data_IF_496047023946
#
_entry.id   IF_496047023946
#
_cell.length_a   1.000
_cell.length_b   1.000
_cell.length_c   1.000
_cell.angle_alpha   90.00
_cell.angle_beta   90.00
_cell.angle_gamma   90.00
#
_symmetry.space_group_name_H-M   'P 1'
#
loop_
_entity.id
_entity.type
_entity.pdbx_description
1 polymer ?
#
# COMPACT_ATOMS: atom_id res chain seq x y z
N UNK A 1 -11.88 2.89 -20.50
CA UNK A 1 -10.27 2.97 -19.79
C UNK A 1 -9.81 4.24 -20.10
N UNK A 2 -9.24 4.53 -21.33
CA UNK A 2 -8.72 5.79 -21.44
C UNK A 2 -9.33 7.33 -21.34
N UNK A 3 -10.25 7.33 -20.63
CA UNK A 3 -10.77 8.63 -20.01
C UNK A 3 -10.42 8.15 -18.58
N UNK A 4 -10.23 6.66 -17.92
CA UNK A 4 -10.20 6.85 -16.66
C UNK A 4 -8.99 7.06 -16.29
N UNK A 5 -7.61 6.67 -16.89
CA UNK A 5 -6.33 6.69 -17.33
C UNK A 5 -5.45 8.06 -17.02
N UNK A 6 -6.85 8.39 -17.94
CA UNK A 6 -5.96 10.72 -17.98
C UNK A 6 -6.94 10.84 -17.08
N UNK A 7 -8.03 10.49 -16.14
CA UNK A 7 -8.64 11.39 -15.03
C UNK A 7 -7.87 10.80 -13.85
N UNK A 8 -6.76 10.16 -14.05
CA UNK A 8 -6.24 9.21 -12.41
C UNK A 8 -4.90 9.55 -12.68
N UNK A 9 -3.89 10.63 -13.66
CA UNK A 9 -3.13 11.18 -13.66
C UNK A 9 -2.75 11.98 -12.69
N UNK A 10 -1.57 12.34 -11.84
CA UNK A 10 -1.11 13.68 -10.88
C UNK A 10 -1.27 13.02 -9.86
N UNK A 11 -1.10 13.72 -8.84
CA UNK A 11 -0.82 13.18 -7.24
C UNK A 11 -2.14 13.24 -6.39
N UNK A 12 -2.29 12.54 -5.76
CA UNK A 12 -3.30 12.24 -4.77
C UNK A 12 -3.08 11.88 -3.22
N UNK A 13 -4.21 12.08 -2.70
CA UNK A 13 -3.64 12.01 -0.84
C UNK A 13 -4.76 11.51 -0.09
N UNK A 14 -4.78 10.61 0.67
CA UNK A 14 -6.04 10.38 1.39
C UNK A 14 -6.63 11.70 2.09
N UNK A 15 -7.69 11.48 2.92
CA UNK A 15 -8.48 12.43 3.04
C UNK A 15 -8.70 12.45 4.78
N UNK A 16 -8.46 10.98 4.93
CA UNK A 16 -8.06 10.75 6.48
C UNK A 16 -7.35 9.12 6.10
N UNK A 17 -7.30 9.14 7.79
CA UNK A 17 -6.40 7.76 8.04
C UNK A 17 -7.72 6.88 7.56
N UNK A 18 -6.93 5.75 6.86
CA UNK A 18 -7.91 4.24 6.50
C UNK A 18 -7.46 3.19 7.38
N UNK A 19 -8.56 2.40 7.62
CA UNK A 19 -8.02 1.58 8.74
C UNK A 19 -8.90 0.18 8.58
N UNK A 20 -7.53 -0.87 8.13
CA UNK A 20 -7.87 -2.34 7.33
C UNK A 20 -7.33 -2.68 8.87
N UNK A 21 -8.38 -4.41 8.37
CA UNK A 21 -8.20 -5.44 9.33
C UNK A 21 -6.93 -6.08 8.77
N UNK A 22 -6.17 -6.55 9.55
CA UNK A 22 -4.83 -7.08 9.33
C UNK A 22 -5.02 -8.20 9.62
N UNK A 23 -3.90 -9.48 9.04
CA UNK A 23 -4.24 -10.92 9.26
C UNK A 23 -3.87 -11.15 10.95
N UNK A 24 -3.42 -10.37 11.60
CA UNK A 24 -3.12 -10.41 12.64
C UNK A 24 -3.99 -10.48 13.59
N UNK A 25 -4.47 -11.40 14.72
CA UNK A 25 -5.53 -11.41 15.90
C UNK A 25 -5.02 -10.81 17.13
N UNK A 26 -6.39 -10.68 17.64
CA UNK A 26 -6.35 -10.29 19.25
C UNK A 26 -6.61 -11.43 20.40
N UNK A 27 -6.28 -10.76 21.16
CA UNK A 27 -5.92 -12.57 22.42
C UNK A 27 -7.94 -12.70 22.18
N UNK A 28 -8.48 -11.86 22.19
CA UNK A 28 -10.58 -12.64 21.99
C UNK A 28 -10.57 -13.03 20.38
N UNK A 29 -9.53 -13.00 19.66
CA UNK A 29 -10.08 -13.82 18.30
C UNK A 29 -10.55 -12.32 17.28
N UNK A 30 -10.63 -11.53 17.53
CA UNK A 30 -10.87 -10.31 16.73
C UNK A 30 -9.43 -9.71 15.66
N UNK A 31 -9.87 -9.16 14.70
CA UNK A 31 -8.78 -8.79 13.84
C UNK A 31 -8.09 -7.83 14.24
N UNK A 32 -6.78 -7.47 14.29
CA UNK A 32 -6.04 -6.31 14.86
C UNK A 32 -6.24 -5.35 13.22
N UNK A 33 -7.01 -4.25 13.94
CA UNK A 33 -6.68 -2.94 12.89
C UNK A 33 -5.27 -2.54 12.73
N UNK A 34 -4.76 -1.96 11.31
CA UNK A 34 -3.95 -1.12 10.94
C UNK A 34 -4.16 0.13 10.35
N UNK A 35 -3.48 0.88 10.74
CA UNK A 35 -3.64 2.47 10.26
C UNK A 35 -2.88 3.21 9.17
N UNK A 36 -3.39 3.69 8.04
CA UNK A 36 -2.36 3.97 7.37
C UNK A 36 -2.73 5.22 6.51
N UNK A 37 -2.38 6.36 5.85
CA UNK A 37 -2.29 7.37 5.36
C UNK A 37 -1.39 7.08 3.74
N UNK A 38 -1.90 7.63 2.59
CA UNK A 38 -1.20 7.51 1.11
C UNK A 38 -0.97 8.40 0.52
N UNK A 39 0.28 8.80 -0.20
CA UNK A 39 0.03 9.90 -1.01
C UNK A 39 0.36 8.82 -2.48
N UNK A 40 0.08 9.44 -3.45
CA UNK A 40 -0.37 8.42 -4.89
C UNK A 40 0.02 9.23 -5.97
N UNK A 41 0.80 8.75 -6.76
CA UNK A 41 1.50 9.71 -8.19
C UNK A 41 1.28 9.03 -8.96
N UNK A 42 0.37 8.79 -9.86
CA UNK A 42 0.03 8.46 -10.84
C UNK A 42 0.80 9.18 -12.29
N UNK A 43 2.04 8.50 -13.10
CA UNK A 43 2.92 9.22 -14.11
C UNK A 43 2.12 8.94 -15.21
N UNK A 44 3.01 9.64 -16.35
CA UNK A 44 2.50 9.35 -17.35
C UNK A 44 3.89 7.48 -17.96
N UNK A 45 2.94 7.09 -18.80
CA UNK A 45 3.81 5.60 -18.92
C UNK A 45 3.23 4.66 -18.15
N UNK A 46 2.31 4.75 -17.38
CA UNK A 46 1.92 3.59 -16.30
C UNK A 46 2.60 3.68 -15.35
N UNK A 47 3.36 4.57 -15.05
CA UNK A 47 4.58 4.86 -13.90
C UNK A 47 3.96 5.05 -12.61
N UNK A 48 3.80 4.87 -11.32
CA UNK A 48 3.58 5.07 -10.17
C UNK A 48 4.28 5.43 -9.31
N UNK A 49 4.26 6.42 -7.98
CA UNK A 49 5.01 6.21 -6.89
C UNK A 49 3.65 6.22 -6.01
N UNK A 50 4.08 5.77 -4.84
CA UNK A 50 3.33 5.39 -4.06
C UNK A 50 3.78 5.49 -2.22
N UNK A 51 3.82 6.65 -1.73
CA UNK A 51 3.79 6.20 -0.43
C UNK A 51 2.84 6.31 0.87
N UNK A 52 3.59 5.42 2.07
CA UNK A 52 2.02 4.92 2.53
C UNK A 52 3.16 5.44 3.88
N UNK A 53 2.20 5.91 5.06
CA UNK A 53 2.99 5.97 6.50
C UNK A 53 1.69 5.22 7.26
N UNK A 54 2.62 4.17 7.55
CA UNK A 54 1.68 3.33 8.89
C UNK A 54 1.60 3.85 10.37
N UNK A 55 0.47 4.06 11.02
CA UNK A 55 0.29 4.67 12.70
C UNK A 55 0.07 3.55 13.28
N UNK A 56 0.46 4.11 14.32
CA UNK A 56 -0.06 3.28 15.97
C UNK A 56 -1.20 3.39 16.14
N UNK A 57 -1.95 4.74 15.56
CA UNK A 57 -3.30 4.79 16.00
C UNK A 57 -4.61 5.47 14.82
N UNK A 58 -6.13 5.45 14.87
CA UNK A 58 -7.01 5.47 14.02
C UNK A 58 -6.79 6.95 13.92
N UNK A 59 -6.13 8.06 14.86
CA UNK A 59 -6.30 9.34 14.31
C UNK A 59 -5.19 9.96 13.52
N UNK A 60 -4.07 9.15 12.83
CA UNK A 60 -2.97 8.77 12.33
C UNK A 60 -1.71 10.21 13.50
N UNK A 61 -1.64 10.48 14.15
CA UNK A 61 -1.05 11.34 15.17
C UNK A 61 0.69 10.76 15.55
N UNK A 62 0.50 9.44 15.54
CA UNK A 62 2.03 8.47 16.13
C UNK A 62 2.15 7.64 14.87
N UNK A 63 3.28 7.88 14.30
CA UNK A 63 3.82 7.75 12.99
C UNK A 63 4.40 6.72 13.04
N UNK A 64 4.70 5.30 12.41
CA UNK A 64 5.31 4.04 13.13
C UNK A 64 6.71 3.98 11.70
N UNK A 65 6.51 3.84 10.46
CA UNK A 65 7.32 3.51 9.42
C UNK A 65 6.60 4.71 8.17
N UNK A 66 7.29 4.77 7.34
CA UNK A 66 6.87 5.24 5.98
C UNK A 66 7.52 4.06 5.13
N UNK A 67 6.68 4.19 3.66
CA UNK A 67 7.10 2.95 2.99
C UNK A 67 6.74 3.65 1.65
N UNK A 68 7.81 3.55 0.90
CA UNK A 68 7.83 4.17 -0.78
C UNK A 68 7.99 3.15 -1.95
N UNK A 69 7.19 3.10 -2.59
CA UNK A 69 6.73 2.32 -3.55
C UNK A 69 7.08 2.82 -5.21
N UNK A 70 7.65 2.41 -5.78
CA UNK A 70 7.59 2.80 -7.17
C UNK A 70 7.90 1.93 -8.12
N UNK A 71 7.26 1.84 -9.41
CA UNK A 71 6.84 0.59 -10.14
C UNK A 71 5.44 0.96 -11.65
N UNK A 72 5.30 0.08 -12.22
CA UNK A 72 4.63 0.36 -12.87
C UNK A 72 3.10 -0.33 -13.00
N UNK A 73 1.64 0.20 -13.14
CA UNK A 73 0.31 0.02 -13.17
C UNK A 73 0.02 -0.67 -14.46
N UNK A 74 -0.04 -2.42 -14.49
CA UNK A 74 -1.48 -2.76 -15.92
C UNK A 74 -2.53 -2.21 -15.42
N UNK A 75 -3.61 -1.87 -16.78
CA UNK A 75 -4.57 -1.79 -16.76
C UNK A 75 -5.47 -2.89 -16.99
N UNK A 76 -6.34 -3.54 -16.47
CA UNK A 76 -6.75 -4.80 -16.79
C UNK A 76 -8.02 -4.58 -17.38
N UNK A 77 -8.87 -3.96 -17.67
CA UNK A 77 -10.27 -3.68 -17.88
C UNK A 77 -10.64 -3.27 -16.77
N UNK A 78 -12.28 -3.65 -17.18
CA UNK A 78 -13.64 -3.34 -16.32
C UNK A 78 -13.19 -4.13 -15.25
N UNK A 79 -14.08 -3.66 -14.16
CA UNK A 79 -14.12 -4.83 -12.54
C UNK A 79 -15.72 -5.34 -13.03
N UNK A 80 -15.52 -6.87 -12.77
CA UNK A 80 -16.83 -7.30 -12.85
C UNK A 80 -18.28 -6.70 -12.15
N UNK A 81 -17.82 -6.76 -10.72
CA UNK A 81 -18.39 -6.80 -9.84
C UNK A 81 -18.73 -5.46 -9.15
N UNK A 82 -17.18 -4.31 -9.14
CA UNK A 82 -17.40 -3.00 -8.94
C UNK A 82 -17.59 -2.03 -10.17
N UNK A 83 -19.06 -2.06 -10.73
CA UNK A 83 -19.16 -1.17 -11.63
C UNK A 83 -18.42 -0.07 -12.04
N UNK A 84 -18.01 0.65 -12.75
CA UNK A 84 -16.98 1.52 -13.16
C UNK A 84 -16.10 1.69 -12.76
N UNK A 85 -15.30 0.60 -11.49
CA UNK A 85 -13.98 0.91 -11.79
C UNK A 85 -13.21 -0.48 -12.58
N UNK A 86 -12.12 -0.31 -12.61
CA UNK A 86 -10.97 -0.57 -13.61
C UNK A 86 -10.21 -1.79 -12.88
N UNK A 87 -9.81 -2.42 -13.06
CA UNK A 87 -9.10 -3.67 -12.43
C UNK A 87 -7.49 -3.19 -12.42
N UNK A 88 -6.78 -2.96 -12.16
CA UNK A 88 -5.31 -2.68 -11.98
C UNK A 88 -4.63 -3.53 -11.25
N UNK A 89 -3.40 -4.05 -11.70
CA UNK A 89 -2.08 -4.56 -11.28
C UNK A 89 -0.77 -3.44 -11.01
N UNK A 90 -0.68 -2.87 -9.61
CA UNK A 90 0.14 -2.34 -9.23
C UNK A 90 1.63 -3.29 -8.95
N UNK A 91 2.95 -3.37 -9.66
CA UNK A 91 4.28 -3.90 -9.67
C UNK A 91 5.21 -2.93 -9.25
N UNK A 92 5.62 -3.02 -8.03
CA UNK A 92 6.54 -2.43 -7.05
C UNK A 92 8.08 -2.92 -7.78
N UNK A 93 8.36 -2.24 -8.78
CA UNK A 93 9.88 -3.21 -9.71
C UNK A 93 11.19 -1.88 -9.58
N UNK A 94 10.54 -1.03 -9.35
CA UNK A 94 12.00 0.06 -9.78
C UNK A 94 12.00 0.63 -7.99
N UNK A 95 11.37 0.19 -7.08
CA UNK A 95 11.52 1.20 -5.65
C UNK A 95 10.81 0.58 -4.74
N UNK A 96 11.34 0.11 -3.92
CA UNK A 96 10.72 -0.57 -2.06
C UNK A 96 11.20 -0.24 -1.42
N UNK A 97 11.30 1.00 -0.51
CA UNK A 97 12.05 1.30 0.21
C UNK A 97 11.53 1.33 1.64
N UNK A 98 11.80 1.35 2.80
CA UNK A 98 11.11 1.43 3.81
C UNK A 98 12.23 2.25 5.34
N UNK A 99 11.35 3.07 6.20
CA UNK A 99 12.44 4.15 6.89
C UNK A 99 11.05 4.04 8.20
N UNK A 100 12.01 3.62 9.37
CA UNK A 100 11.48 3.48 11.08
C UNK A 100 11.31 4.73 10.88
N UNK A 101 10.07 5.37 11.86
CA UNK A 101 10.01 6.64 11.78
C UNK A 101 9.82 7.32 13.51
N UNK A 102 9.91 5.86 13.92
CA UNK A 102 9.99 5.59 15.88
C UNK A 102 11.04 4.95 16.15
N UNK A 103 11.75 5.07 17.65
CA UNK A 103 12.55 4.32 18.06
C UNK A 103 12.05 2.83 18.49
N UNK A 104 10.57 2.72 18.90
CA UNK A 104 10.32 1.22 19.14
C UNK A 104 9.97 0.30 17.33
N UNK A 105 9.94 0.70 16.51
CA UNK A 105 9.71 -0.25 15.48
C UNK A 105 10.86 -0.14 14.66
N UNK A 106 12.05 0.82 15.02
CA UNK A 106 13.42 0.48 14.55
C UNK A 106 14.04 -0.37 15.35
N UNK A 107 13.70 -0.69 16.76
CA UNK A 107 14.05 -2.22 17.55
C UNK A 107 13.40 -3.56 17.07
N UNK A 108 12.02 -2.99 16.44
CA UNK A 108 11.21 -4.12 15.41
C UNK A 108 11.99 -4.68 14.56
N UNK A 109 12.12 -3.59 13.75
CA UNK A 109 13.35 -3.70 12.27
C UNK A 109 14.41 -5.10 12.31
N UNK A 110 15.05 -3.88 13.84
CA UNK A 110 16.62 -4.75 14.04
C UNK A 110 16.57 -5.70 14.74
N UNK A 111 15.21 -6.61 15.24
CA UNK A 111 15.17 -7.60 15.54
C UNK A 111 14.61 -9.08 14.40
N UNK A 112 13.74 -8.23 13.23
CA UNK A 112 13.24 -9.14 12.66
C UNK A 112 14.09 -9.40 11.05
N UNK A 113 14.67 -8.08 10.61
CA UNK A 113 15.11 -8.07 9.34
C UNK A 113 16.64 -7.15 9.55
N UNK A 114 17.30 -8.76 10.00
CA UNK A 114 19.33 -8.19 10.12
C UNK A 114 19.47 -9.06 8.73
N UNK A 115 19.30 -9.86 8.45
CA UNK A 115 19.72 -10.76 7.24
C UNK A 115 19.83 -9.23 5.81
N UNK A 116 21.03 -8.91 5.15
CA UNK A 116 21.08 -8.45 4.21
C UNK A 116 20.29 -7.01 4.19
N UNK A 117 20.74 -6.54 5.90
CA UNK A 117 20.53 -5.16 6.13
C UNK A 117 21.62 -4.27 6.79
N UNK A 118 22.09 -2.90 6.35
CA UNK A 118 22.64 -2.23 7.65
C UNK A 118 21.48 -2.57 8.86
N UNK A 119 22.15 -1.58 10.12
CA UNK A 119 21.47 -1.44 11.41
C UNK A 119 20.45 -0.48 10.71
N UNK A 120 18.99 -0.91 11.37
CA UNK A 120 18.11 0.17 11.24
C UNK A 120 18.49 1.19 12.21
N UNK A 121 18.10 2.63 11.62
CA UNK A 121 17.93 3.94 12.47
C UNK A 121 16.73 4.76 12.40
N UNK A 122 16.11 4.97 12.91
CA UNK A 122 14.98 5.79 13.01
C UNK A 122 15.54 6.77 11.59
N UNK A 123 14.58 7.15 11.21
CA UNK A 123 14.87 8.25 10.09
C UNK A 123 15.66 8.18 8.72
N UNK A 124 15.98 7.14 8.71
CA UNK A 124 16.98 6.10 7.76
C UNK A 124 16.37 4.92 6.63
N UNK A 125 16.11 5.57 5.41
CA UNK A 125 15.55 4.56 4.58
C UNK A 125 16.74 3.71 3.99
N UNK A 126 15.69 2.05 4.05
CA UNK A 126 16.50 0.93 3.65
C UNK A 126 16.13 0.54 2.58
N UNK A 127 16.59 0.23 1.33
CA UNK A 127 15.95 -0.74 0.28
C UNK A 127 15.47 -2.04 0.41
N UNK A 128 14.66 -2.47 0.03
CA UNK A 128 13.80 -3.65 0.67
C UNK A 128 13.49 -4.62 -1.04
N UNK A 129 13.90 -3.94 -1.68
CA UNK A 129 13.63 -4.32 -3.29
C UNK A 129 13.85 -5.54 -3.18
N UNK A 130 13.57 -6.74 -3.78
CA UNK A 130 14.19 -7.98 -4.49
C UNK A 130 14.41 -8.94 -3.10
N UNK A 131 14.59 -8.39 -1.66
CA UNK A 131 15.15 -8.70 -0.39
C UNK A 131 14.25 -9.26 0.28
N UNK A 132 14.49 -11.10 1.04
CA UNK A 132 13.72 -11.21 2.14
C UNK A 132 13.66 -10.52 2.86
N UNK A 133 12.58 -9.90 3.21
CA UNK A 133 11.90 -8.87 4.86
C UNK A 133 10.70 -9.21 5.35
N UNK A 134 10.60 -10.28 5.98
CA UNK A 134 10.09 -11.00 6.90
C UNK A 134 8.94 -10.08 7.76
N UNK A 135 8.95 -8.76 8.09
CA UNK A 135 7.95 -8.23 8.81
C UNK A 135 7.31 -7.53 7.46
N UNK A 136 6.94 -7.81 6.21
CA UNK A 136 6.06 -7.62 5.23
C UNK A 136 5.85 -9.12 4.24
N UNK A 137 6.50 -10.31 5.18
CA UNK A 137 6.00 -11.30 4.32
C UNK A 137 6.89 -11.74 3.26
N UNK A 138 8.15 -10.71 2.53
CA UNK A 138 8.35 -10.77 1.08
C UNK A 138 9.18 -11.88 0.86
N UNK A 139 10.08 -12.92 -0.01
CA UNK A 139 10.62 -13.74 -0.26
C UNK A 139 11.84 -13.06 -0.57
N UNK A 140 13.29 -14.09 -0.80
CA UNK A 140 14.10 -13.04 -1.50
C UNK A 140 13.94 -13.60 -3.14
N UNK A 141 13.88 -12.69 -3.85
CA UNK A 141 14.25 -12.45 -4.97
C UNK A 141 12.66 -11.54 -5.51
N UNK A 142 11.46 -11.76 -4.65
CA UNK A 142 10.26 -11.20 -5.01
C UNK A 142 10.04 -9.83 -5.28
N UNK A 143 9.15 -9.52 -6.36
CA UNK A 143 8.74 -8.39 -6.68
C UNK A 143 7.45 -7.89 -6.08
N UNK A 144 6.97 -7.26 -5.56
CA UNK A 144 6.11 -6.91 -4.68
C UNK A 144 4.55 -6.40 -6.13
N UNK A 145 3.51 -7.48 -5.77
CA UNK A 145 2.75 -6.89 -6.91
C UNK A 145 1.23 -6.86 -6.15
N UNK A 146 0.39 -6.22 -6.61
CA UNK A 146 -0.93 -6.01 -5.82
C UNK A 146 -2.11 -5.62 -7.10
N UNK A 147 -3.00 -6.64 -6.70
CA UNK A 147 -4.25 -6.55 -7.59
C UNK A 147 -5.62 -5.78 -6.86
N UNK A 148 -5.49 -4.41 -7.48
CA UNK A 148 -6.58 -3.34 -7.23
C UNK A 148 -7.21 -3.40 -8.21
N UNK A 149 -8.32 -2.37 -7.62
CA UNK A 149 -8.97 -1.54 -8.31
C UNK A 149 -8.39 -0.06 -8.41
N UNK A 150 -9.55 0.26 -9.17
CA UNK A 150 -9.71 2.37 -9.43
C UNK A 150 -10.63 2.70 -9.86
N UNK A 151 -11.50 3.22 -8.86
CA UNK A 151 -12.45 4.16 -9.28
C UNK A 151 -12.57 5.61 -8.87
N UNK A 152 -13.19 6.56 -10.13
CA UNK A 152 -13.47 7.89 -10.09
C UNK A 152 -14.54 8.16 -10.07
N UNK A 153 -14.33 9.40 -9.14
CA UNK A 153 -15.68 10.15 -9.03
C UNK A 153 -14.89 11.57 -8.76
N UNK A 154 -15.32 12.52 -9.90
CA UNK A 154 -14.62 13.97 -9.78
C UNK A 154 -13.30 13.69 -9.57
N UNK A 155 -12.83 14.71 -8.25
CA UNK A 155 -11.13 15.09 -7.83
C UNK A 155 -10.48 13.85 -6.85
N UNK A 156 -11.89 12.68 -6.55
CA UNK A 156 -11.51 11.75 -5.45
C UNK A 156 -11.52 10.23 -6.55
N UNK A 157 -9.86 9.95 -6.36
CA UNK A 157 -9.72 8.05 -6.30
C UNK A 157 -9.62 7.63 -5.20
N UNK A 158 -10.90 6.36 -5.48
CA UNK A 158 -10.84 5.00 -4.41
C UNK A 158 -10.29 3.94 -4.69
N UNK A 159 -9.50 3.63 -4.31
CA UNK A 159 -9.08 2.09 -4.77
C UNK A 159 -9.69 1.01 -3.45
N UNK A 160 -9.32 0.00 -3.58
CA UNK A 160 -9.73 -1.48 -3.34
C UNK A 160 -9.83 -1.40 -1.94
N UNK A 161 -10.64 -1.82 -0.79
CA UNK A 161 -11.12 -2.18 0.79
C UNK A 161 -10.35 -3.73 0.50
N UNK A 162 -9.35 -3.33 1.70
CA UNK A 162 -9.25 -4.54 2.21
C UNK A 162 -10.08 -5.50 2.52
N UNK A 163 -10.05 -7.04 1.90
CA UNK A 163 -10.96 -8.49 2.46
C UNK A 163 -10.72 -8.10 4.30
N UNK A 164 -12.26 -8.36 4.50
CA UNK A 164 -12.43 -8.35 5.90
C UNK A 164 -12.01 -9.63 6.54
N UNK A 165 -11.30 -10.23 6.31
CA UNK A 165 -10.23 -11.34 6.43
C UNK A 165 -9.03 -11.13 6.99
N UNK A 166 -9.02 -10.19 6.64
CA UNK A 166 -7.30 -9.14 6.68
C UNK A 166 -6.61 -9.91 5.70
N UNK A 167 -6.91 -10.72 4.46
CA UNK A 167 -5.81 -11.10 3.45
C UNK A 167 -5.72 -9.85 2.15
N UNK A 168 -4.30 -9.86 1.88
CA UNK A 168 -3.90 -8.95 1.15
C UNK A 168 -4.69 -9.06 -0.24
N UNK A 169 -4.05 -8.45 -1.58
CA UNK A 169 -4.57 -8.51 -2.56
C UNK A 169 -3.58 -8.80 -3.50
N UNK A 170 -2.55 -10.26 -3.21
CA UNK A 170 -1.60 -10.90 -3.59
C UNK A 170 -1.99 -11.17 -4.57
N UNK A 171 -3.05 -11.50 -4.69
CA UNK A 171 -3.23 -13.10 -6.24
C UNK A 171 -4.73 -12.24 -7.04
N UNK A 172 -4.65 -12.89 -8.37
CA UNK A 172 -6.30 -11.82 -8.86
C UNK A 172 -7.53 -12.72 -7.97
N UNK A 173 -7.39 -13.78 -7.22
CA UNK A 173 -8.91 -13.58 -6.99
C UNK A 173 -8.88 -13.11 -5.59
N UNK A 174 -7.54 -12.34 -4.90
CA UNK A 174 -7.75 -11.63 -3.55
C UNK A 174 -8.35 -10.52 -4.23
N UNK A 175 -8.58 -9.93 -5.41
CA UNK A 175 -8.98 -8.76 -6.21
C UNK A 175 -9.95 -8.00 -5.05
N UNK A 176 -9.96 -6.63 -4.80
CA UNK A 176 -10.91 -6.80 -4.05
C UNK A 176 -12.57 -6.11 -4.48
N UNK A 177 -13.38 -5.99 -3.66
CA UNK A 177 -14.62 -6.21 -4.86
C UNK A 177 -15.44 -4.31 -3.89
N UNK A 178 -15.04 -4.06 -3.25
CA UNK A 178 -15.42 -2.81 -2.51
C UNK A 178 -14.30 -1.40 -2.36
N UNK A 179 -14.88 -0.35 -2.41
CA UNK A 179 -14.04 0.89 -2.13
C UNK A 179 -13.82 1.12 -0.92
N UNK A 180 -12.03 1.72 -0.66
CA UNK A 180 -11.58 2.34 0.65
C UNK A 180 -12.41 3.39 0.37
N UNK A 181 -12.10 4.52 1.34
CA UNK A 181 -12.30 6.03 1.44
C UNK A 181 -11.06 6.34 -0.02
N UNK A 182 -11.86 7.59 -0.15
CA UNK A 182 -10.94 8.17 -1.08
C UNK A 182 -9.77 9.03 -0.94
N UNK A 183 -8.95 8.81 -1.71
CA UNK A 183 -8.06 9.90 -2.01
C UNK A 183 -8.50 11.10 -2.77
N UNK A 184 -8.22 12.42 -2.56
CA UNK A 184 -8.18 13.92 -3.09
C UNK A 184 -7.23 13.96 -3.85
N UNK A 185 -7.30 14.93 -5.15
CA UNK A 185 -6.41 15.29 -5.83
C UNK A 185 -5.63 16.52 -4.95
N UNK A 186 -4.25 16.93 -5.39
CA UNK A 186 -3.51 17.66 -4.73
C UNK A 186 -3.77 18.75 -5.49
#
# INVERSE_FOLDING_TARGET
>A
MENIKKSALGEWESISTEIRPSSLKNEDGSLKPFYLKRSFSLLPEDHFKLEIINYADPYGQIPLVKIVLKGHVEWKGDHPIASGAQKVDFTADEAYEVTPLIPNFTDVLNNLAKENFETWETGKSQSILKKKFLPFGLAEGQVFKEYDLIYMVHDMMFWGARNIDGRGFDTEENRPTNLQIPMKRK
#
